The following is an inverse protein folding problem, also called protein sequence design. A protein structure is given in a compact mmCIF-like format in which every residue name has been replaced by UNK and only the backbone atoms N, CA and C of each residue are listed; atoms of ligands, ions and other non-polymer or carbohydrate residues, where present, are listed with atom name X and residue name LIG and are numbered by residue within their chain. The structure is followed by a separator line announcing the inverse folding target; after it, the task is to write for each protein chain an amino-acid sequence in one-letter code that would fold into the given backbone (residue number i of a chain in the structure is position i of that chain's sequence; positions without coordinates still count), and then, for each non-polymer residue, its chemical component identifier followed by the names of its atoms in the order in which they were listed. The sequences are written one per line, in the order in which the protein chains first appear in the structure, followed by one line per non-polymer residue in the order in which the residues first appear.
data_IF_719948014453
#
_entry.id   IF_719948014453
#
_cell.length_a   1.000
_cell.length_b   1.000
_cell.length_c   1.000
_cell.angle_alpha   90.00
_cell.angle_beta   90.00
_cell.angle_gamma   90.00
#
_symmetry.space_group_name_H-M   'P 1'
#
loop_
_entity.id
_entity.type
_entity.pdbx_description
1 polymer ?
#
# COMPACT_ATOMS: atom_id res chain seq x y z
N UNK A 1 -6.33 -0.34 13.76
CA UNK A 1 -4.97 -1.16 12.94
C UNK A 1 -3.92 0.02 12.75
N UNK A 2 -2.72 -0.72 12.64
CA UNK A 2 -1.57 0.29 11.81
C UNK A 2 -1.20 -0.26 10.43
N UNK A 3 -0.38 0.65 9.88
CA UNK A 3 0.42 -0.13 8.55
C UNK A 3 1.77 1.01 9.00
N UNK A 4 2.89 -0.50 7.93
CA UNK A 4 3.84 0.41 7.96
C UNK A 4 4.50 -0.43 6.43
N UNK A 5 5.39 0.34 5.65
CA UNK A 5 6.10 -0.38 4.63
C UNK A 5 7.44 -0.06 4.77
N UNK A 6 7.88 -1.43 4.12
CA UNK A 6 9.72 -0.71 3.50
C UNK A 6 9.78 -1.16 1.85
N UNK A 7 10.62 -0.25 0.73
CA UNK A 7 10.26 -0.74 -0.55
C UNK A 7 11.29 -1.82 -0.94
N UNK A 8 11.54 -2.39 0.42
CA UNK A 8 12.21 -3.66 0.08
C UNK A 8 13.08 -4.50 -1.04
N UNK A 9 12.33 -4.75 -2.22
CA UNK A 9 12.66 -5.44 -3.75
C UNK A 9 12.04 -4.59 -4.96
N UNK A 10 11.32 -3.68 -4.70
CA UNK A 10 10.43 -2.74 -5.10
C UNK A 10 11.63 -1.98 -6.09
N UNK A 11 11.58 -2.63 -7.68
CA UNK A 11 12.44 -1.85 -8.51
C UNK A 11 12.28 -0.31 -8.89
N UNK A 12 12.98 0.33 -9.22
CA UNK A 12 12.78 1.69 -10.14
C UNK A 12 11.77 1.81 -10.96
N UNK A 13 10.71 2.73 -10.98
CA UNK A 13 10.13 2.75 -12.13
C UNK A 13 8.84 2.05 -12.59
N UNK A 14 7.42 2.25 -11.68
CA UNK A 14 6.73 1.22 -12.29
C UNK A 14 6.90 -0.16 -12.20
N UNK A 15 7.78 -0.30 -10.97
CA UNK A 15 7.53 -1.77 -10.68
C UNK A 15 6.54 -2.35 -10.22
N UNK A 16 5.16 -3.56 -11.36
CA UNK A 16 3.98 -3.71 -10.73
C UNK A 16 3.97 -4.52 -9.51
N UNK A 17 4.74 -4.98 -9.21
CA UNK A 17 4.88 -6.14 -7.79
C UNK A 17 4.93 -4.68 -6.23
N UNK A 18 3.49 -4.69 -5.97
CA UNK A 18 3.43 -3.57 -4.33
C UNK A 18 4.61 -4.31 -3.33
N UNK A 19 5.37 -3.24 -2.72
CA UNK A 19 5.92 -3.47 -1.67
C UNK A 19 5.35 -4.96 -0.46
N UNK A 20 6.49 -5.37 0.36
CA UNK A 20 6.17 -5.60 1.29
C UNK A 20 5.16 -4.53 2.46
N UNK A 21 4.10 -5.04 3.10
CA UNK A 21 3.40 -4.21 3.75
C UNK A 21 3.10 -4.89 5.38
N UNK A 22 3.23 -4.11 6.23
CA UNK A 22 2.71 -4.74 7.47
C UNK A 22 1.65 -4.55 8.22
N UNK A 23 1.14 -5.38 9.27
CA UNK A 23 -0.11 -4.63 9.15
C UNK A 23 -0.67 -4.94 11.12
N UNK A 24 -1.05 -4.50 11.89
CA UNK A 24 -1.47 -5.13 13.09
C UNK A 24 -2.53 -4.54 13.88
N UNK A 25 -3.07 -5.16 14.59
CA UNK A 25 -4.73 -4.78 15.42
C UNK A 25 -5.56 -4.70 13.82
N UNK A 26 -5.26 -5.13 13.46
CA UNK A 26 -6.64 -5.46 12.23
C UNK A 26 -7.66 -5.73 12.74
N UNK A 27 -8.96 -4.85 12.84
CA UNK A 27 -10.36 -5.07 13.27
C UNK A 27 -10.81 -6.45 13.25
N UNK A 28 -11.43 -7.16 13.96
CA UNK A 28 -12.01 -8.25 14.06
C UNK A 28 -12.90 -8.17 13.19
N UNK A 29 -13.76 -9.26 12.15
CA UNK A 29 -14.63 -9.09 11.10
C UNK A 29 -13.73 -8.87 9.69
N UNK A 30 -12.62 -8.42 9.69
CA UNK A 30 -11.78 -8.00 8.51
C UNK A 30 -11.96 -8.69 7.53
N UNK A 31 -12.37 -8.88 6.46
CA UNK A 31 -12.52 -10.03 5.15
C UNK A 31 -11.28 -9.68 4.13
N UNK A 32 -11.21 -8.54 4.03
CA UNK A 32 -10.09 -7.82 2.82
C UNK A 32 -9.38 -6.41 3.05
N UNK A 33 -8.39 -6.22 3.01
CA UNK A 33 -7.59 -4.91 3.05
C UNK A 33 -7.66 -4.26 1.49
N UNK A 34 -7.86 -3.68 1.52
CA UNK A 34 -7.92 -2.43 0.06
C UNK A 34 -7.04 -0.98 0.55
N UNK A 35 -5.99 -1.62 -0.34
CA UNK A 35 -5.16 -0.96 -0.36
C UNK A 35 -4.84 0.50 -1.64
N UNK A 36 -4.63 1.43 -1.77
CA UNK A 36 -3.94 2.38 -2.55
C UNK A 36 -2.64 2.70 -2.06
N UNK A 37 -2.08 3.26 -3.29
CA UNK A 37 -1.07 4.19 -3.15
C UNK A 37 -1.00 5.53 -3.93
N UNK A 38 -0.60 6.55 -3.24
CA UNK A 38 -0.60 7.99 -3.68
C UNK A 38 0.48 8.59 -3.07
N UNK A 39 0.50 9.23 -4.92
CA UNK A 39 1.76 10.06 -4.81
C UNK A 39 1.74 11.60 -3.95
N UNK A 40 2.23 11.98 -2.50
CA UNK A 40 2.04 13.21 -2.48
C UNK A 40 2.73 14.70 -3.02
N UNK A 41 3.95 14.48 -4.19
CA UNK A 41 4.25 14.98 -4.70
C UNK A 41 3.80 15.19 -6.42
N UNK A 42 2.76 14.37 -6.53
CA UNK A 42 1.63 14.00 -7.63
C UNK A 42 0.66 13.33 -7.45
N UNK A 43 -0.31 13.80 -6.89
CA UNK A 43 -1.89 13.60 -6.49
C UNK A 43 -2.72 13.19 -7.58
N UNK A 44 -2.21 13.34 -8.41
CA UNK A 44 -3.03 13.06 -9.91
C UNK A 44 -2.31 12.10 -10.37
N UNK A 45 -1.57 11.24 -10.23
CA UNK A 45 -0.78 10.49 -11.09
C UNK A 45 -1.78 8.84 -10.15
N UNK A 46 -1.92 8.19 -10.91
CA UNK A 46 -3.24 7.23 -10.81
C UNK A 46 -1.66 5.82 -10.68
N UNK A 47 -1.38 5.82 -8.81
CA UNK A 47 -0.75 4.50 -8.74
C UNK A 47 -1.29 3.41 -8.67
N UNK A 48 -2.43 3.23 -8.29
CA UNK A 48 -3.61 2.39 -8.52
C UNK A 48 -3.43 1.05 -6.87
N UNK A 49 -3.19 0.61 -7.11
CA UNK A 49 -3.66 -0.34 -5.96
C UNK A 49 -4.25 -1.66 -5.71
N UNK A 50 -4.64 -2.45 -4.86
CA UNK A 50 -5.55 -3.69 -5.01
C UNK A 50 -6.45 -4.09 -3.55
N UNK A 51 -7.26 -5.08 -3.92
CA UNK A 51 -8.15 -6.04 -2.78
C UNK A 51 -6.82 -7.05 -2.10
N UNK A 52 -6.70 -7.32 -1.01
CA UNK A 52 -5.89 -8.70 -0.65
C UNK A 52 -7.00 -9.42 0.27
N UNK A 53 -7.39 -10.59 0.17
CA UNK A 53 -8.09 -10.92 1.36
C UNK A 53 -7.29 -11.07 2.27
N UNK A 54 -8.37 -10.94 3.47
CA UNK A 54 -7.54 -10.74 5.02
C UNK A 54 -7.91 -12.31 5.98
N UNK A 55 -6.82 -13.01 6.20
CA UNK A 55 -6.84 -14.43 6.80
C UNK A 55 -6.04 -14.54 8.07
N UNK A 56 -5.76 -13.39 8.79
CA UNK A 56 -5.01 -12.71 9.95
C UNK A 56 -3.61 -12.94 10.04
N UNK A 57 -3.02 -13.03 8.52
CA UNK A 57 -1.73 -12.51 8.00
C UNK A 57 -1.26 -11.34 8.97
N UNK A 58 0.21 -11.16 9.52
CA UNK A 58 0.63 -10.00 10.11
C UNK A 58 1.29 -9.35 8.93
N UNK A 59 1.92 -9.41 7.51
CA UNK A 59 2.16 -9.30 6.40
C UNK A 59 1.91 -9.78 5.52
N UNK A 60 1.52 -8.72 4.07
CA UNK A 60 1.78 -9.18 2.52
C UNK A 60 2.76 -8.94 1.92
N UNK A 61 3.13 -9.72 1.59
CA UNK A 61 3.99 -10.08 0.62
C UNK A 61 4.42 -9.48 -0.90
N UNK A 62 5.70 -9.12 -0.54
CA UNK A 62 6.04 -8.54 -1.78
C UNK A 62 5.33 -9.05 -3.37
N UNK A 63 4.59 -7.94 -3.94
CA UNK A 63 3.41 -8.14 -5.13
C UNK A 63 2.32 -8.30 -4.14
N UNK A 64 1.62 -8.81 -3.46
CA UNK A 64 0.66 -8.77 -2.91
C UNK A 64 -0.86 -8.31 -3.83
N UNK A 65 -0.44 -7.43 -4.53
CA UNK A 65 -1.26 -6.81 -5.28
C UNK A 65 -0.63 -5.88 -6.39
N UNK A 66 -1.05 -5.61 -7.92
CA UNK A 66 -0.67 -4.75 -9.06
C UNK A 66 -0.83 -3.63 -8.37
N UNK A 67 0.19 -2.88 -8.81
CA UNK A 67 0.07 -1.21 -8.78
C UNK A 67 0.96 -0.59 -10.17
N UNK A 68 1.19 0.37 -10.38
CA UNK A 68 2.18 1.44 -10.54
C UNK A 68 3.61 1.94 -9.61
N UNK A 69 4.58 1.45 -9.32
CA UNK A 69 5.45 1.36 -8.34
C UNK A 69 5.87 3.07 -8.39
N UNK A 70 6.94 3.08 -7.46
CA UNK A 70 7.32 4.97 -7.57
C UNK A 70 8.45 5.06 -9.16
N UNK A 71 8.14 6.19 -9.57
CA UNK A 71 8.92 6.70 -10.54
C UNK A 71 8.64 8.18 -10.55
N UNK A 72 10.02 9.18 -9.46
CA UNK A 72 9.83 9.94 -9.35
C UNK A 72 10.76 10.88 -10.57
N UNK A 73 10.35 11.65 -11.16
CA UNK A 73 10.50 12.30 -12.41
C UNK A 73 12.48 12.74 -11.87
N UNK A 74 12.15 13.72 -10.72
CA UNK A 74 12.93 14.62 -10.01
C UNK A 74 13.42 14.27 -8.74
N UNK A 75 14.10 14.30 -7.99
CA UNK A 75 14.13 14.41 -6.82
C UNK A 75 13.93 12.96 -5.77
N UNK A 76 13.04 13.68 -5.02
CA UNK A 76 12.59 12.74 -3.58
C UNK A 76 10.91 12.86 -4.15
N UNK A 77 9.49 11.72 -3.76
CA UNK A 77 8.77 11.83 -3.97
C UNK A 77 8.56 11.40 -2.54
N UNK A 78 7.16 11.76 -1.86
CA UNK A 78 6.83 11.18 -0.45
C UNK A 78 5.25 10.21 -1.13
N UNK A 79 5.62 9.13 -1.11
CA UNK A 79 4.50 7.70 -1.41
C UNK A 79 3.65 7.57 -0.16
N UNK A 80 2.36 7.66 0.10
CA UNK A 80 1.43 7.01 1.13
C UNK A 80 0.96 5.96 0.31
N UNK A 81 0.83 4.98 1.42
CA UNK A 81 0.09 3.66 1.17
C UNK A 81 -0.67 4.33 2.14
N UNK A 82 -2.25 3.74 1.74
CA UNK A 82 -3.57 3.72 2.46
C UNK A 82 -4.31 2.22 2.73
N UNK A 83 -4.15 1.56 3.72
CA UNK A 83 -4.89 0.64 3.64
C UNK A 83 -6.18 0.59 4.53
N UNK A 84 -7.15 -0.08 3.86
CA UNK A 84 -8.40 0.05 4.40
C UNK A 84 -8.86 -1.39 4.83
N UNK A 85 -9.48 -1.85 6.21
CA UNK A 85 -9.61 -3.05 6.79
C UNK A 85 -11.74 -2.85 6.06
N UNK A 86 -11.80 -3.88 5.36
CA UNK A 86 -13.50 -4.18 4.97
C UNK A 86 -13.73 -5.38 5.62
N UNK A 87 -15.29 -5.01 6.12
CA UNK A 87 -15.77 -6.33 6.29
C UNK A 87 -16.36 -7.18 5.13
N UNK A 88 -17.13 -8.55 5.80
CA UNK A 88 -17.83 -9.13 3.71
C UNK A 88 -18.73 -8.68 3.23
N UNK A 89 -19.29 -7.28 3.39
CA UNK A 89 -20.19 -6.59 2.52
C UNK A 89 -19.20 -5.78 2.04
N UNK A 90 -18.14 -5.80 2.23
CA UNK A 90 -17.33 -4.33 1.62
C UNK A 90 -17.26 -3.17 2.81
N UNK A 91 -17.80 -3.28 4.14
CA UNK A 91 -18.19 -1.81 4.99
C UNK A 91 -16.29 -1.60 5.45
N UNK A 92 -15.92 -0.01 5.02
CA UNK A 92 -14.76 -0.20 5.95
C UNK A 92 -14.69 -0.10 7.42
N UNK A 93 -14.04 -0.86 7.82
CA UNK A 93 -14.39 -1.17 9.28
C UNK A 93 -13.01 -0.20 9.92
N UNK A 94 -11.42 -0.07 9.19
CA UNK A 94 -10.70 0.75 10.12
C UNK A 94 -9.72 1.01 8.75
N UNK A 95 -9.35 2.28 8.98
CA UNK A 95 -8.10 3.04 7.65
C UNK A 95 -6.76 3.21 8.67
N UNK A 96 -5.71 2.74 8.27
CA UNK A 96 -4.25 2.94 8.40
C UNK A 96 -3.65 3.52 7.06
N UNK A 97 -2.50 4.45 7.39
CA UNK A 97 -1.64 4.97 6.10
C UNK A 97 -0.22 5.03 6.99
N UNK A 98 0.80 4.75 6.20
CA UNK A 98 1.91 5.41 6.19
C UNK A 98 3.10 5.46 4.47
N UNK A 99 3.88 6.63 4.82
CA UNK A 99 4.08 6.89 4.07
C UNK A 99 6.04 7.08 3.67
N UNK A 100 6.38 6.36 2.77
CA UNK A 100 7.84 6.86 2.46
C UNK A 100 8.51 7.54 1.82
N UNK A 101 9.79 8.22 1.75
CA UNK A 101 10.22 8.49 0.68
C UNK A 101 10.66 7.61 -0.48
N UNK A 102 10.90 7.54 -1.95
CA UNK A 102 11.37 7.02 -2.44
C UNK A 102 12.02 8.14 -3.32
N UNK A 103 13.26 8.10 -3.89
CA UNK A 103 14.43 8.81 -4.84
C UNK A 103 14.46 8.81 -6.14
N UNK A 104 14.64 9.17 -7.22
CA UNK A 104 14.78 9.14 -8.68
C UNK A 104 16.17 8.49 -8.52
N UNK A 105 17.26 9.20 -7.72
CA UNK A 105 18.90 8.28 -8.06
C UNK A 105 18.84 7.02 -7.06
#
# INVERSE_FOLDING_TARGET
MTASFDWGPTKKCFDPKSPPIKVSNVPQGTSTLDIRMTDQNAPDFNHGGGKVAYEGQSQLPYGAFRYKGPCPPDGTHFYRITVKALDSSGKSLSTASATQPFSSK
#
